data_IF_501232492038
#
_entry.id   IF_501232492038
#
_cell.length_a   1.000
_cell.length_b   1.000
_cell.length_c   1.000
_cell.angle_alpha   90.00
_cell.angle_beta   90.00
_cell.angle_gamma   90.00
#
_symmetry.space_group_name_H-M   'P 1'
#
loop_
_entity.id
_entity.type
_entity.pdbx_description
1 polymer ?
#
# COMPACT_ATOMS: atom_id res chain seq x y z
N UNK A 1 -16.44 9.33 -13.60
CA UNK A 1 -15.24 8.11 -13.16
C UNK A 1 -16.31 7.53 -12.23
N UNK A 2 -16.45 6.44 -11.98
CA UNK A 2 -16.63 5.19 -10.62
C UNK A 2 -15.62 4.83 -10.30
N UNK A 3 -15.64 4.73 -8.92
CA UNK A 3 -14.59 4.16 -7.89
C UNK A 3 -15.01 3.17 -7.70
N UNK A 4 -14.68 1.89 -7.22
CA UNK A 4 -14.89 0.71 -6.42
C UNK A 4 -13.92 0.49 -5.19
N UNK A 5 -14.81 0.42 -3.96
CA UNK A 5 -13.87 0.66 -3.15
C UNK A 5 -14.25 -0.41 -2.41
N UNK A 6 -13.31 -1.39 -1.34
CA UNK A 6 -13.03 -2.55 -0.89
C UNK A 6 -13.14 -2.17 0.69
N UNK A 7 -13.87 -2.25 1.63
CA UNK A 7 -13.78 -2.56 3.57
C UNK A 7 -13.68 -3.36 3.71
N UNK A 8 -11.82 -3.87 4.11
CA UNK A 8 -11.47 -4.78 4.30
C UNK A 8 -12.06 -5.03 5.89
N UNK A 9 -12.75 -6.22 6.07
CA UNK A 9 -12.89 -6.48 7.48
C UNK A 9 -12.18 -8.03 7.75
N UNK A 10 -11.03 -7.53 9.02
CA UNK A 10 -10.38 -8.63 9.25
C UNK A 10 -9.81 -8.35 10.84
N UNK A 11 -9.37 -9.52 10.84
CA UNK A 11 -8.97 -9.61 12.46
C UNK A 11 -7.29 -9.70 12.47
N UNK A 12 -6.70 -8.51 13.33
CA UNK A 12 -5.02 -8.53 13.26
C UNK A 12 -4.84 -9.64 13.64
N UNK A 13 -3.32 -10.86 13.50
CA UNK A 13 -2.43 -11.25 13.95
C UNK A 13 -1.95 -11.09 15.17
N UNK A 14 -1.15 -12.42 15.11
CA UNK A 14 0.07 -12.11 16.17
C UNK A 14 1.44 -11.12 16.44
N UNK A 15 1.83 -11.06 15.36
CA UNK A 15 2.96 -10.06 14.68
C UNK A 15 2.44 -9.46 13.29
N UNK A 16 3.20 -8.57 13.13
CA UNK A 16 3.07 -7.48 12.18
C UNK A 16 3.80 -8.03 10.62
N UNK A 17 4.42 -9.43 10.70
CA UNK A 17 4.91 -9.87 9.57
C UNK A 17 3.33 -10.70 8.62
N UNK A 18 2.61 -11.41 10.24
CA UNK A 18 1.71 -12.04 9.71
C UNK A 18 0.39 -11.15 9.38
N UNK A 19 0.19 -10.08 9.60
CA UNK A 19 -0.82 -8.59 9.67
C UNK A 19 0.07 -8.20 8.11
N UNK A 20 1.19 -7.84 7.68
CA UNK A 20 1.54 -7.85 6.30
C UNK A 20 1.44 -8.79 5.24
N UNK A 21 1.85 -10.55 5.78
CA UNK A 21 1.34 -11.47 5.10
C UNK A 21 -0.34 -11.22 4.52
N UNK A 22 -0.93 -11.22 5.23
CA UNK A 22 -2.90 -11.55 5.33
C UNK A 22 -3.34 -9.76 4.76
N UNK A 23 -2.53 -9.02 4.91
CA UNK A 23 -3.13 -7.90 4.49
C UNK A 23 -2.75 -7.17 3.21
N UNK A 24 -1.62 -8.34 2.36
CA UNK A 24 -1.28 -8.65 0.82
C UNK A 24 -2.60 -9.37 0.22
N UNK A 25 -2.84 -10.49 0.91
CA UNK A 25 -3.72 -11.33 0.31
C UNK A 25 -5.11 -11.07 0.41
N UNK A 26 -5.19 -10.11 1.10
CA UNK A 26 -6.69 -9.18 1.37
C UNK A 26 -6.67 -7.92 0.22
N UNK A 27 -5.53 -6.98 -0.03
CA UNK A 27 -5.90 -6.17 -1.03
C UNK A 27 -5.61 -7.06 -2.69
N UNK A 28 -4.99 -8.55 -2.84
CA UNK A 28 -4.91 -9.14 -3.78
C UNK A 28 -6.51 -9.48 -4.39
N UNK A 29 -7.30 -10.33 -3.14
CA UNK A 29 -8.58 -10.38 -3.64
C UNK A 29 -9.55 -8.98 -3.90
N UNK A 30 -9.33 -8.07 -3.04
CA UNK A 30 -10.11 -6.75 -3.55
C UNK A 30 -10.32 -6.23 -4.72
N UNK A 31 -8.77 -6.49 -5.23
CA UNK A 31 -8.32 -5.80 -6.81
C UNK A 31 -8.66 -7.08 -7.98
N UNK A 32 -8.45 -8.85 -7.31
CA UNK A 32 -9.93 -9.75 -8.38
C UNK A 32 -11.00 -9.46 -8.44
N UNK A 33 -11.65 -8.48 -7.31
CA UNK A 33 -13.55 -8.05 -7.28
C UNK A 33 -13.21 -6.96 -8.05
N UNK A 34 -12.53 -6.25 -8.76
CA UNK A 34 -12.78 -5.22 -9.14
C UNK A 34 -12.68 -3.93 -8.35
N UNK A 35 -12.06 -3.88 -7.12
CA UNK A 35 -11.57 -2.79 -6.25
C UNK A 35 -10.63 -1.94 -6.58
N UNK A 36 -11.06 -0.55 -6.71
CA UNK A 36 -9.69 0.74 -6.93
C UNK A 36 -8.98 1.12 -5.94
N UNK A 37 -9.59 1.03 -4.37
CA UNK A 37 -9.35 1.08 -3.35
C UNK A 37 -9.50 0.24 -2.34
N UNK A 38 -8.41 -0.20 -1.43
CA UNK A 38 -8.80 -1.58 -0.53
C UNK A 38 -8.56 -0.40 0.82
N UNK A 39 -9.30 -0.49 1.90
CA UNK A 39 -9.41 0.04 2.78
C UNK A 39 -9.12 -0.52 4.53
N UNK A 40 -8.35 -0.86 5.22
CA UNK A 40 -8.00 -1.40 5.94
C UNK A 40 -9.07 -0.95 7.41
N UNK A 41 -9.40 -1.81 8.24
CA UNK A 41 -9.46 -1.49 9.87
C UNK A 41 -8.22 -0.60 10.31
N UNK A 42 -9.25 0.33 11.23
CA UNK A 42 -7.99 1.10 12.37
C UNK A 42 -6.75 0.03 13.15
N UNK A 43 -5.79 0.93 12.87
CA UNK A 43 -4.75 0.18 13.87
C UNK A 43 -4.09 -2.01 13.29
N UNK A 44 -4.16 -1.71 11.70
CA UNK A 44 -4.40 -2.64 11.38
C UNK A 44 -2.99 -3.32 11.75
N UNK A 45 -1.74 -2.53 11.81
CA UNK A 45 -0.58 -3.30 12.07
C UNK A 45 -0.39 -4.10 12.97
N UNK A 46 -0.86 -3.59 14.05
CA UNK A 46 -0.93 -4.23 15.67
C UNK A 46 -1.90 -4.97 16.16
N UNK A 47 -3.28 -4.14 15.80
CA UNK A 47 -4.71 -4.25 16.65
C UNK A 47 -5.10 -3.56 17.81
N UNK A 48 -6.11 -3.78 18.33
CA UNK A 48 -6.20 -3.03 19.80
C UNK A 48 -5.82 -3.90 21.03
N UNK A 49 -4.93 -4.76 21.02
CA UNK A 49 -4.61 -5.87 22.13
C UNK A 49 -3.18 -5.25 23.00
N UNK A 50 -3.19 -4.05 23.74
CA UNK A 50 -2.50 -3.34 24.43
C UNK A 50 -2.69 -2.48 25.80
N UNK A 51 -1.63 -2.20 26.44
CA UNK A 51 -2.32 -1.66 27.23
C UNK A 51 -2.72 -0.07 27.15
N UNK A 52 -2.95 0.52 26.53
CA UNK A 52 -2.78 2.00 25.87
C UNK A 52 -2.05 2.70 26.99
N UNK A 53 -1.23 2.62 27.23
CA UNK A 53 -0.51 3.05 28.18
C UNK A 53 0.83 4.05 26.62
N UNK A 54 1.43 5.31 27.18
CA UNK A 54 2.08 5.64 26.23
C UNK A 54 3.56 4.78 25.84
N UNK A 55 4.39 4.05 25.88
CA UNK A 55 4.74 2.93 26.05
C UNK A 55 4.54 1.97 25.20
N UNK A 56 3.74 1.46 25.56
CA UNK A 56 2.81 0.62 24.57
C UNK A 56 2.17 0.88 22.78
N UNK A 57 2.33 2.15 23.19
CA UNK A 57 1.83 2.57 22.15
C UNK A 57 2.90 3.07 20.90
N UNK A 58 4.09 3.24 21.41
CA UNK A 58 5.07 3.71 21.21
C UNK A 58 6.05 2.44 20.55
N UNK A 59 5.87 1.30 21.28
CA UNK A 59 6.44 0.31 20.81
C UNK A 59 5.78 -0.87 19.26
N UNK A 60 4.41 -0.06 19.13
CA UNK A 60 3.70 -0.73 17.84
C UNK A 60 3.60 0.21 17.27
N UNK A 61 4.28 1.69 17.32
CA UNK A 61 4.53 2.63 16.29
C UNK A 61 5.17 2.06 15.24
N UNK A 62 5.05 2.39 14.43
CA UNK A 62 5.83 1.84 12.70
C UNK A 62 6.38 3.06 11.78
N UNK A 63 7.68 3.18 11.51
CA UNK A 63 8.50 4.14 10.84
C UNK A 63 7.97 4.66 9.48
N UNK A 64 7.63 5.67 9.21
CA UNK A 64 7.04 5.77 7.74
C UNK A 64 8.14 5.14 6.46
N UNK A 65 9.19 4.84 6.76
CA UNK A 65 10.01 4.72 5.78
C UNK A 65 10.27 2.70 6.15
N UNK A 66 9.69 2.60 6.88
CA UNK A 66 9.61 0.76 7.15
C UNK A 66 9.29 0.27 6.30
N UNK A 67 9.88 -1.59 6.53
CA UNK A 67 9.97 -2.47 5.14
C UNK A 67 8.11 -2.72 5.25
N UNK A 68 7.52 -2.53 6.35
CA UNK A 68 5.63 -2.77 6.14
C UNK A 68 5.29 -1.75 5.66
N UNK A 69 5.38 -0.27 5.63
CA UNK A 69 4.58 0.57 4.80
C UNK A 69 4.81 0.76 3.14
N UNK A 70 6.63 0.14 3.33
CA UNK A 70 6.91 0.08 1.65
C UNK A 70 6.43 -1.01 0.93
N UNK A 71 6.51 -2.16 1.49
CA UNK A 71 5.71 -3.51 0.87
C UNK A 71 4.09 -3.21 0.39
N UNK A 72 3.19 -2.34 1.08
CA UNK A 72 2.21 -1.85 0.72
C UNK A 72 2.13 -0.44 -0.67
N UNK A 73 3.16 -0.07 -0.18
CA UNK A 73 3.45 0.94 -1.18
C UNK A 73 4.00 0.55 -2.86
N UNK A 74 4.97 -0.52 -2.40
CA UNK A 74 5.37 -1.40 -3.53
C UNK A 74 3.93 -2.72 -4.14
N UNK A 75 3.16 -3.02 -3.34
CA UNK A 75 1.69 -3.52 -3.88
C UNK A 75 0.79 -2.95 -4.75
N UNK A 76 0.62 -1.56 -4.23
CA UNK A 76 -0.53 -0.47 -4.47
C UNK A 76 0.58 -0.43 -6.15
N UNK A 77 2.12 -0.78 -6.63
CA UNK A 77 2.10 -0.15 -7.79
C UNK A 77 1.98 -1.04 -8.71
N UNK A 78 2.39 -3.10 -8.12
CA UNK A 78 2.29 -3.90 -8.36
C UNK A 78 0.81 -4.35 -9.18
N UNK A 79 -0.84 -3.70 -8.40
CA UNK A 79 -2.00 -4.12 -8.65
C UNK A 79 -2.48 -3.38 -9.23
N UNK A 80 -1.41 -2.31 -9.44
CA UNK A 80 -2.47 -0.90 -10.46
C UNK A 80 -1.35 -0.28 -11.23
N UNK A 81 -0.67 -1.10 -11.79
CA UNK A 81 -0.31 -0.38 -13.16
C UNK A 81 -0.94 0.34 -14.19
N UNK A 82 -2.34 -0.22 -14.07
CA UNK A 82 -3.74 0.87 -15.01
C UNK A 82 -3.84 1.65 -14.17
N UNK A 83 -4.69 2.13 -13.12
CA UNK A 83 -4.82 3.68 -12.42
C UNK A 83 -3.29 4.79 -12.65
N UNK A 84 -2.49 3.73 -12.17
CA UNK A 84 -1.03 4.97 -12.69
C UNK A 84 -1.16 5.04 -14.08
N UNK A 85 -1.05 4.37 -15.23
CA UNK A 85 -1.06 4.50 -16.12
C UNK A 85 -1.96 5.41 -16.93
N UNK A 86 -3.27 5.36 -16.17
CA UNK A 86 -4.48 6.24 -16.60
C UNK A 86 -5.03 7.33 -15.59
N UNK A 87 -3.96 7.86 -14.44
CA UNK A 87 -3.50 9.01 -13.97
C UNK A 87 -2.24 9.93 -14.62
N UNK A 88 -1.05 8.92 -15.33
CA UNK A 88 -0.08 9.34 -15.91
C UNK A 88 -0.53 9.97 -17.42
N UNK A 89 -1.69 8.96 -18.05
CA UNK A 89 -2.40 9.94 -19.49
C UNK A 89 -3.14 11.06 -19.15
N UNK A 90 -3.78 11.62 -17.89
CA UNK A 90 -4.78 12.30 -17.44
C UNK A 90 -3.83 13.93 -16.84
N UNK A 91 -2.93 13.66 -16.42
CA UNK A 91 -2.28 14.99 -15.87
C UNK A 91 -1.40 15.63 -16.44
N UNK A 92 -1.80 16.87 -16.25
CA UNK A 92 -0.74 18.04 -17.18
C UNK A 92 0.48 18.56 -17.31
N UNK A 93 1.20 17.73 -16.32
CA UNK A 93 2.81 18.50 -16.16
C UNK A 93 3.27 16.82 -16.43
N UNK A 94 2.61 16.05 -17.08
CA UNK A 94 3.12 14.24 -17.70
C UNK A 94 4.65 14.13 -17.57
N UNK A 95 5.60 15.05 -17.89
CA UNK A 95 7.22 15.16 -18.70
C UNK A 95 7.96 16.25 -18.19
N UNK A 96 7.05 17.00 -17.33
CA UNK A 96 7.86 18.28 -17.46
C UNK A 96 9.46 18.01 -16.59
N UNK A 97 9.81 17.09 -16.26
CA UNK A 97 10.88 16.94 -15.18
C UNK A 97 11.70 15.84 -15.11
N UNK A 98 10.87 14.99 -15.95
CA UNK A 98 12.08 13.68 -16.44
C UNK A 98 12.58 13.60 -17.51
N UNK A 99 13.65 13.22 -17.08
CA UNK A 99 15.10 13.09 -17.92
C UNK A 99 15.61 11.65 -18.13
N UNK A 100 14.54 11.05 -18.58
CA UNK A 100 14.90 9.88 -19.37
C UNK A 100 15.99 8.95 -19.74
N UNK A 101 16.99 10.28 -20.47
CA UNK A 101 18.40 10.15 -20.76
C UNK A 101 19.51 9.65 -19.71
N UNK A 102 19.17 10.11 -18.37
CA UNK A 102 20.03 10.12 -17.16
C UNK A 102 19.30 8.45 -16.38
N UNK A 103 18.85 8.04 -17.30
CA UNK A 103 18.70 6.54 -16.74
C UNK A 103 19.08 5.59 -17.32
N UNK A 104 20.21 5.86 -18.76
CA UNK A 104 20.54 5.32 -19.51
C UNK A 104 20.79 3.30 -18.63
N UNK A 105 21.73 3.97 -17.30
CA UNK A 105 22.25 2.21 -16.82
C UNK A 105 21.03 1.71 -16.46
N UNK A 106 20.14 2.12 -16.83
CA UNK A 106 19.07 1.09 -16.25
C UNK A 106 18.47 0.25 -17.40
N UNK A 107 18.71 1.26 -18.54
CA UNK A 107 17.73 0.94 -19.58
C UNK A 107 17.89 0.30 -20.97
N UNK A 108 19.22 -0.16 -20.91
CA UNK A 108 20.21 -0.96 -21.77
C UNK A 108 20.08 -2.68 -21.47
N UNK A 109 19.06 -3.33 -22.37
CA UNK A 109 19.38 -4.64 -22.48
C UNK A 109 20.76 -5.31 -22.62
#
# INVERSE_FOLDING_TARGET
MNLSIAFLQLLPEGSLEENLKKGIAACRQAKEKGADIAIFPEMWSCGYNFFHDADSIRECAISYDSSFVNRFSELAAELDLDMLRDYRLREVWGHKHRRPELYGIIAEE
#
